data_IF_827066739869
#
_entry.id   IF_827066739869
#
_cell.length_a   1.000
_cell.length_b   1.000
_cell.length_c   1.000
_cell.angle_alpha   90.00
_cell.angle_beta   90.00
_cell.angle_gamma   90.00
#
_symmetry.space_group_name_H-M   'P 1'
#
loop_
_entity.id
_entity.type
_entity.pdbx_description
1 polymer ?
#
# COMPACT_ATOMS: atom_id res chain seq x y z
N UNK A 1 21.84 -14.64 20.00
CA UNK A 1 20.46 -15.26 18.82
C UNK A 1 19.41 -15.39 19.73
N UNK A 2 18.34 -14.72 19.92
CA UNK A 2 16.81 -15.05 19.94
C UNK A 2 16.60 -17.00 19.33
N UNK A 3 16.22 -17.86 20.64
CA UNK A 3 15.70 -19.35 20.33
C UNK A 3 14.86 -19.41 19.29
N UNK A 4 15.51 -19.99 17.94
CA UNK A 4 14.09 -20.57 17.02
C UNK A 4 13.25 -21.03 17.60
N UNK A 5 12.82 -21.38 18.53
CA UNK A 5 11.40 -21.62 19.00
C UNK A 5 11.03 -20.54 19.88
N UNK A 6 11.30 -19.13 20.24
CA UNK A 6 10.38 -18.28 20.37
C UNK A 6 9.59 -17.76 19.76
N UNK A 7 8.19 -17.96 20.35
CA UNK A 7 6.90 -17.71 20.19
C UNK A 7 6.79 -16.18 19.64
N UNK A 8 6.28 -16.05 18.16
CA UNK A 8 6.56 -14.68 17.79
C UNK A 8 4.96 -14.07 17.96
N UNK A 9 4.17 -12.95 18.66
CA UNK A 9 3.13 -12.37 18.86
C UNK A 9 2.54 -11.57 17.77
N UNK A 10 1.54 -11.21 17.58
CA UNK A 10 0.91 -10.25 16.87
C UNK A 10 0.17 -9.25 18.04
N UNK A 11 0.62 -8.40 18.12
CA UNK A 11 0.45 -7.29 19.12
C UNK A 11 -0.60 -6.48 18.84
N UNK A 12 -0.65 -6.14 16.86
CA UNK A 12 -1.41 -5.06 16.34
C UNK A 12 -1.32 -4.97 15.26
N UNK A 13 -2.95 -5.20 14.61
CA UNK A 13 -3.39 -5.17 12.94
C UNK A 13 -3.57 -4.02 12.34
N UNK A 14 -3.61 -3.71 11.37
CA UNK A 14 -4.18 -2.50 10.70
C UNK A 14 -4.60 -2.69 9.10
N UNK A 15 -5.80 -2.85 8.44
CA UNK A 15 -5.69 -3.34 6.70
C UNK A 15 -7.18 -2.58 6.57
N UNK A 16 -6.62 -2.07 5.09
CA UNK A 16 -7.86 -1.34 4.49
C UNK A 16 -7.64 -2.16 2.92
N UNK A 17 -9.25 -2.28 2.36
CA UNK A 17 -9.46 -3.37 1.75
C UNK A 17 -10.53 -2.47 0.76
N UNK A 18 -10.90 -3.18 -0.50
CA UNK A 18 -11.93 -2.45 -1.13
C UNK A 18 -13.07 -2.88 -0.05
N UNK A 19 -14.07 -1.22 0.11
CA UNK A 19 -15.38 -1.75 0.86
C UNK A 19 -15.02 -1.32 2.39
N UNK A 20 -14.06 -1.92 2.89
CA UNK A 20 -13.13 -1.29 4.11
C UNK A 20 -12.65 -0.46 4.66
N UNK A 21 -12.41 0.31 5.19
CA UNK A 21 -11.12 1.40 5.34
C UNK A 21 -11.13 0.49 6.86
N UNK A 22 -11.01 -0.12 6.91
CA UNK A 22 -10.49 -0.55 8.22
C UNK A 22 -10.51 -2.26 8.71
N UNK A 23 -10.01 -2.55 10.13
CA UNK A 23 -10.50 -4.27 10.10
C UNK A 23 -11.97 -4.40 10.72
N UNK A 24 -12.06 -3.57 11.87
CA UNK A 24 -13.89 -3.96 12.01
C UNK A 24 -14.48 -3.95 10.76
N UNK A 25 -14.71 -2.81 9.45
CA UNK A 25 -15.72 -2.67 8.85
C UNK A 25 -15.33 -3.87 7.52
N UNK A 26 -13.97 -4.45 7.70
CA UNK A 26 -13.28 -5.56 6.93
C UNK A 26 -14.21 -6.85 7.31
N UNK A 27 -14.11 -6.91 9.33
CA UNK A 27 -15.05 -8.06 9.72
C UNK A 27 -16.24 -7.92 9.20
N UNK A 28 -16.97 -7.02 9.55
CA UNK A 28 -18.16 -7.06 9.25
C UNK A 28 -18.75 -7.25 7.68
N UNK A 29 -18.02 -6.95 6.72
CA UNK A 29 -17.98 -7.32 5.24
C UNK A 29 -17.68 -9.30 5.41
N UNK A 30 -17.20 -9.87 6.11
CA UNK A 30 -16.79 -11.19 5.97
C UNK A 30 -17.92 -11.48 6.55
N UNK A 31 -18.52 -10.94 7.61
CA UNK A 31 -19.49 -11.62 8.17
C UNK A 31 -20.98 -11.69 7.33
N UNK A 32 -20.93 -10.78 7.22
CA UNK A 32 -22.20 -10.50 6.05
C UNK A 32 -22.11 -11.63 4.34
N UNK A 33 -20.92 -11.88 4.04
CA UNK A 33 -20.35 -12.91 2.96
C UNK A 33 -20.74 -11.99 1.89
N UNK A 34 -20.81 -10.65 2.19
CA UNK A 34 -20.33 -9.62 0.57
C UNK A 34 -19.34 -10.38 -0.54
N UNK A 35 -19.93 -9.90 -1.58
CA UNK A 35 -19.02 -9.70 -3.02
C UNK A 35 -18.31 -8.23 -2.69
N UNK A 36 -17.36 -7.87 -3.45
CA UNK A 36 -16.58 -6.75 -3.25
C UNK A 36 -16.26 -6.55 -5.02
N UNK A 37 -16.73 -7.85 -5.64
CA UNK A 37 -16.28 -7.33 -7.53
C UNK A 37 -17.38 -6.45 -8.02
N UNK A 38 -17.03 -5.81 -8.79
CA UNK A 38 -17.63 -4.65 -9.01
C UNK A 38 -17.25 -3.94 -9.86
N UNK A 39 -18.10 -2.96 -10.83
CA UNK A 39 -17.29 -1.70 -12.13
C UNK A 39 -16.45 -0.98 -11.14
N UNK A 40 -15.47 -0.58 -12.12
CA UNK A 40 -14.95 1.10 -11.92
C UNK A 40 -16.03 1.85 -11.89
N UNK A 41 -15.87 2.88 -11.18
CA UNK A 41 -16.61 4.45 -10.80
C UNK A 41 -16.86 4.40 -12.45
N UNK A 42 -17.69 5.36 -12.59
CA UNK A 42 -17.36 5.93 -13.82
C UNK A 42 -16.77 7.08 -14.05
N UNK A 43 -16.14 7.90 -13.48
CA UNK A 43 -14.61 8.82 -13.72
C UNK A 43 -13.36 7.61 -13.97
N UNK A 44 -13.35 6.87 -13.33
CA UNK A 44 -11.75 5.80 -13.60
C UNK A 44 -12.14 5.29 -14.69
N UNK A 45 -13.23 4.86 -15.23
CA UNK A 45 -13.04 3.91 -16.25
C UNK A 45 -13.55 4.94 -17.88
N UNK A 46 -13.37 6.26 -17.48
CA UNK A 46 -13.10 7.37 -18.58
C UNK A 46 -11.80 7.39 -18.14
N UNK A 47 -10.92 7.43 -16.98
CA UNK A 47 -9.25 7.26 -16.75
C UNK A 47 -8.98 6.48 -17.76
N UNK A 48 -9.25 5.31 -17.04
CA UNK A 48 -8.82 4.05 -18.38
C UNK A 48 -8.85 3.62 -19.32
N UNK A 49 -10.17 4.59 -20.07
CA UNK A 49 -10.59 4.54 -21.39
C UNK A 49 -9.57 5.44 -22.63
N UNK A 50 -9.00 6.89 -21.16
CA UNK A 50 -8.07 7.87 -22.23
C UNK A 50 -6.60 7.01 -22.08
N UNK A 51 -6.43 6.58 -21.05
CA UNK A 51 -4.85 5.86 -21.08
C UNK A 51 -4.93 4.83 -22.13
N UNK A 52 -5.79 3.99 -21.82
CA UNK A 52 -5.88 2.63 -23.36
C UNK A 52 -5.23 3.50 -24.67
N UNK A 53 -6.34 4.07 -25.13
CA UNK A 53 -5.84 4.79 -26.49
C UNK A 53 -4.63 5.23 -26.81
N UNK A 54 -3.82 5.49 -25.50
CA UNK A 54 -2.35 6.39 -25.61
C UNK A 54 -1.19 5.26 -25.78
N UNK A 55 -1.93 4.04 -24.93
CA UNK A 55 -0.51 2.70 -24.98
C UNK A 55 -0.95 1.88 -25.71
N UNK A 56 -1.70 1.35 -26.42
CA UNK A 56 -2.32 0.66 -27.28
C UNK A 56 -3.39 0.99 -28.40
N UNK A 57 -3.27 1.69 -29.15
CA UNK A 57 -4.87 2.18 -29.78
C UNK A 57 -5.24 1.12 -30.63
N UNK A 58 -4.87 -0.02 -30.89
CA UNK A 58 -5.55 -1.13 -31.35
C UNK A 58 -6.12 -1.74 -30.33
N UNK A 59 -5.88 -1.97 -29.41
CA UNK A 59 -7.49 -2.50 -28.25
C UNK A 59 -8.44 -1.94 -27.60
N UNK A 60 -9.49 -1.69 -28.36
CA UNK A 60 -10.44 -1.39 -28.21
C UNK A 60 -10.62 -2.30 -26.77
N UNK A 61 -10.95 -1.20 -25.62
CA UNK A 61 -11.38 -1.32 -24.24
C UNK A 61 -12.73 -1.42 -24.72
N UNK A 62 -13.54 -2.72 -25.02
CA UNK A 62 -14.40 -2.80 -24.42
C UNK A 62 -15.08 -3.00 -23.03
N UNK A 63 -16.05 -1.64 -22.53
CA UNK A 63 -15.75 -1.29 -21.06
C UNK A 63 -17.08 -2.69 -20.76
N UNK A 64 -17.73 -3.15 -21.71
CA UNK A 64 -18.60 -4.49 -20.94
C UNK A 64 -18.31 -5.80 -21.19
N UNK A 65 -16.71 -5.72 -21.35
CA UNK A 65 -15.52 -6.43 -21.20
C UNK A 65 -15.77 -7.36 -19.76
N UNK A 66 -15.47 -8.45 -19.64
CA UNK A 66 -15.46 -9.09 -18.37
C UNK A 66 -13.99 -9.17 -17.67
N UNK A 67 -12.97 -8.18 -18.44
CA UNK A 67 -11.48 -7.64 -17.70
C UNK A 67 -11.99 -6.50 -16.99
N UNK A 68 -13.15 -6.00 -17.07
CA UNK A 68 -13.28 -3.92 -16.34
C UNK A 68 -14.06 -4.64 -15.33
N UNK A 69 -14.40 -5.52 -14.20
CA UNK A 69 -14.91 -6.07 -13.09
C UNK A 69 -13.80 -6.03 -12.36
N UNK A 70 -13.66 -5.51 -10.89
CA UNK A 70 -12.92 -6.07 -10.31
C UNK A 70 -13.15 -5.11 -8.54
N UNK A 71 -12.46 -4.94 -7.61
CA UNK A 71 -12.18 -5.12 -6.23
C UNK A 71 -11.34 -3.34 -6.42
N UNK A 72 -11.70 -2.42 -6.21
CA UNK A 72 -11.39 -0.94 -6.07
C UNK A 72 -11.71 -0.20 -5.32
N UNK A 73 -10.63 0.20 -4.98
CA UNK A 73 -10.50 1.56 -3.83
C UNK A 73 -11.64 2.48 -4.38
N UNK A 74 -12.51 3.05 -3.22
CA UNK A 74 -13.00 4.38 -3.24
C UNK A 74 -12.47 5.70 -3.69
N UNK A 75 -11.31 5.66 -2.71
CA UNK A 75 -10.67 7.01 -2.59
C UNK A 75 -8.88 6.65 -2.32
N UNK A 76 -8.83 6.08 -3.46
CA UNK A 76 -7.02 5.63 -3.34
C UNK A 76 -6.40 6.72 -3.50
N UNK A 77 -6.63 8.09 -4.18
CA UNK A 77 -6.01 9.40 -3.77
C UNK A 77 -6.01 10.28 -2.56
N UNK A 78 -6.39 9.71 -1.87
CA UNK A 78 -6.51 10.51 -0.51
C UNK A 78 -5.91 9.88 0.29
N UNK A 79 -4.73 11.19 0.96
CA UNK A 79 -3.45 10.93 1.83
C UNK A 79 -3.15 12.04 2.46
N UNK A 80 -3.06 12.13 3.67
CA UNK A 80 -2.66 13.15 4.70
C UNK A 80 -1.58 13.46 4.53
N UNK A 81 -1.04 14.05 3.50
CA UNK A 81 0.83 14.32 3.54
C UNK A 81 1.24 15.19 4.34
N UNK A 82 0.03 16.28 5.24
CA UNK A 82 0.70 17.04 6.25
C UNK A 82 0.99 16.04 7.77
N UNK A 83 0.08 15.58 7.65
CA UNK A 83 0.54 14.61 9.30
C UNK A 83 1.89 13.78 9.08
N UNK A 84 2.23 13.06 7.64
CA UNK A 84 3.64 12.78 7.12
C UNK A 84 4.73 13.83 7.00
N UNK A 85 4.51 15.28 7.03
CA UNK A 85 5.45 16.61 6.63
C UNK A 85 5.78 16.64 5.04
N UNK A 86 4.70 15.51 4.66
CA UNK A 86 5.38 15.64 3.10
C UNK A 86 4.35 16.86 2.61
N UNK A 87 5.02 17.39 1.45
CA UNK A 87 4.63 18.46 0.77
C UNK A 87 3.40 17.97 -0.07
N UNK A 88 2.30 19.02 -0.60
CA UNK A 88 1.04 18.74 -1.55
C UNK A 88 1.81 18.30 -2.70
N UNK A 89 2.79 19.09 -2.88
CA UNK A 89 3.61 18.97 -4.64
C UNK A 89 4.41 17.38 -4.45
N UNK A 90 5.31 16.60 -3.33
CA UNK A 90 6.05 15.49 -3.53
C UNK A 90 4.77 14.39 -3.65
N UNK A 91 3.70 14.75 -2.46
CA UNK A 91 2.50 13.57 -2.21
C UNK A 91 1.78 13.18 -3.89
N UNK A 92 2.00 14.14 -4.71
CA UNK A 92 1.39 13.85 -5.94
C UNK A 92 2.35 12.89 -6.73
N UNK A 93 3.15 12.86 -6.29
CA UNK A 93 4.58 11.89 -6.86
C UNK A 93 4.69 10.47 -6.35
N UNK A 94 4.21 10.39 -5.17
CA UNK A 94 4.28 9.69 -4.21
C UNK A 94 3.03 8.06 -4.59
N UNK A 95 4.07 7.41 -5.58
CA UNK A 95 2.73 5.85 -5.34
C UNK A 95 1.80 5.67 -3.97
N UNK A 96 0.35 5.46 -4.65
CA UNK A 96 -0.60 5.33 -3.67
C UNK A 96 -0.18 3.91 -2.86
N UNK A 97 0.36 3.08 -3.18
CA UNK A 97 0.53 1.82 -2.44
C UNK A 97 1.78 2.41 -1.09
N UNK A 98 3.11 3.06 -1.34
CA UNK A 98 3.61 4.19 -0.55
C UNK A 98 2.96 4.79 0.31
N UNK A 99 2.04 5.81 0.02
CA UNK A 99 0.63 6.06 0.89
C UNK A 99 -0.23 5.51 1.82
N UNK A 100 -0.66 4.18 1.03
CA UNK A 100 -0.97 3.43 2.07
C UNK A 100 -0.07 3.01 3.39
N UNK A 101 1.20 2.04 2.73
CA UNK A 101 2.13 1.63 4.03
C UNK A 101 1.89 2.58 5.08
N UNK A 102 2.39 3.78 4.65
CA UNK A 102 2.58 5.22 5.77
C UNK A 102 1.38 5.18 6.80
N UNK A 103 0.05 4.86 6.10
CA UNK A 103 -1.40 4.80 7.06
C UNK A 103 -0.85 3.57 7.63
N UNK A 104 -1.11 2.33 6.87
CA UNK A 104 -1.66 1.27 7.64
C UNK A 104 -0.04 0.79 8.91
N UNK A 105 0.95 1.52 8.66
CA UNK A 105 2.01 0.98 9.76
C UNK A 105 1.90 1.91 10.76
N UNK A 106 0.81 3.13 10.53
CA UNK A 106 0.39 4.36 11.93
C UNK A 106 -0.64 3.16 12.25
N UNK A 107 -1.31 3.34 11.84
CA UNK A 107 -2.88 2.39 12.23
C UNK A 107 -2.47 1.49 12.75
N UNK A 108 -1.79 0.19 12.48
CA UNK A 108 -1.37 -0.66 13.37
C UNK A 108 -0.45 -0.65 14.62
N UNK A 109 0.40 0.58 15.10
CA UNK A 109 1.08 1.30 15.74
C UNK A 109 0.24 1.69 16.82
N UNK A 110 -0.42 2.35 16.02
CA UNK A 110 -1.82 2.70 17.60
C UNK A 110 -2.74 1.27 18.39
N UNK A 111 -3.40 -0.04 17.12
CA UNK A 111 -3.74 -0.65 17.74
C UNK A 111 -3.03 -1.75 18.43
N UNK A 112 -1.64 -1.70 18.50
CA UNK A 112 -0.92 -1.99 19.18
C UNK A 112 0.00 -1.52 20.69
N UNK A 113 -1.17 -0.28 20.87
CA UNK A 113 -1.04 0.68 21.95
C UNK A 113 0.37 0.97 22.44
N UNK A 114 1.41 1.37 21.21
CA UNK A 114 3.05 1.58 20.84
C UNK A 114 3.23 2.98 20.80
N UNK A 115 2.16 3.82 20.66
CA UNK A 115 2.39 5.10 20.61
C UNK A 115 3.65 5.95 20.36
N UNK A 116 4.25 6.58 21.15
CA UNK A 116 5.55 7.19 20.34
C UNK A 116 6.98 6.46 21.35
N UNK A 117 6.92 5.14 21.68
CA UNK A 117 7.93 4.18 21.92
C UNK A 117 8.24 3.37 21.04
N UNK A 118 7.81 3.83 19.61
CA UNK A 118 8.68 2.68 18.67
C UNK A 118 9.36 3.75 17.79
N UNK A 119 9.54 5.05 18.56
CA UNK A 119 10.86 6.01 17.89
C UNK A 119 11.93 5.97 18.60
N UNK A 120 12.97 5.69 17.36
CA UNK A 120 14.72 5.12 17.68
C UNK A 120 14.65 3.77 17.89
N UNK A 121 13.74 2.56 18.01
CA UNK A 121 13.86 1.27 18.49
C UNK A 121 14.40 0.39 16.78
N UNK A 122 15.17 -0.76 17.15
CA UNK A 122 15.59 -1.78 16.47
C UNK A 122 14.74 -2.53 15.88
N UNK A 123 13.06 -1.94 15.74
CA UNK A 123 11.98 -2.45 14.81
C UNK A 123 12.39 -2.27 13.29
N UNK A 124 12.12 -3.58 12.79
CA UNK A 124 12.27 -3.62 11.43
C UNK A 124 10.88 -3.48 10.42
N UNK A 125 11.09 -3.26 9.15
CA UNK A 125 9.87 -2.74 8.47
C UNK A 125 10.28 -4.20 6.93
N UNK A 126 9.25 -4.94 7.46
CA UNK A 126 9.72 -6.28 6.20
C UNK A 126 8.14 -5.87 5.20
N UNK A 127 8.16 -6.14 4.13
CA UNK A 127 7.10 -5.42 2.85
C UNK A 127 7.07 -6.43 1.71
N UNK A 128 5.88 -7.00 1.90
CA UNK A 128 5.74 -7.63 0.32
C UNK A 128 5.38 -6.98 -0.74
N UNK A 129 5.81 -6.94 -1.96
CA UNK A 129 5.65 -5.95 -2.81
C UNK A 129 5.14 -6.42 -4.67
N UNK A 130 4.31 -6.17 -5.14
CA UNK A 130 4.01 -6.76 -6.46
C UNK A 130 4.61 -5.82 -7.03
N UNK A 131 4.43 -4.83 -7.49
CA UNK A 131 4.83 -3.94 -8.93
C UNK A 131 4.39 -2.35 -8.43
N UNK A 132 5.24 -1.63 -9.45
CA UNK A 132 5.50 -0.23 -9.61
C UNK A 132 4.89 -0.26 -10.49
N UNK A 133 3.57 0.84 -10.65
CA UNK A 133 3.04 0.85 -12.17
C UNK A 133 2.71 2.72 -12.44
N UNK A 134 2.95 3.45 -11.33
CA UNK A 134 2.73 4.86 -10.94
C UNK A 134 3.92 5.82 -11.73
N UNK A 135 4.39 5.43 -12.22
CA UNK A 135 5.33 6.71 -12.63
C UNK A 135 5.32 6.28 -14.10
N UNK A 136 4.37 5.49 -14.40
CA UNK A 136 3.82 5.64 -16.46
C UNK A 136 2.54 6.25 -15.94
N UNK A 137 1.95 6.82 -15.20
CA UNK A 137 0.86 7.74 -15.14
C UNK A 137 1.12 9.02 -14.83
N UNK A 138 2.15 9.30 -14.65
CA UNK A 138 2.38 10.69 -13.97
C UNK A 138 2.55 11.49 -15.16
N UNK A 139 1.71 12.48 -14.64
CA UNK A 139 2.00 13.66 -16.16
C UNK A 139 3.54 14.43 -16.48
N UNK A 140 4.52 14.52 -15.13
CA UNK A 140 5.59 15.38 -15.33
C UNK A 140 6.18 14.54 -14.34
N UNK A 141 7.55 13.80 -14.97
CA UNK A 141 8.73 13.01 -14.41
C UNK A 141 9.40 14.10 -13.58
N UNK A 142 9.70 14.51 -12.32
CA UNK A 142 10.39 14.75 -11.68
C UNK A 142 11.80 14.06 -10.89
N UNK A 143 12.37 15.02 -9.54
CA UNK A 143 13.23 14.35 -8.89
C UNK A 143 12.95 13.63 -7.49
N UNK A 144 11.16 14.27 -7.17
CA UNK A 144 9.80 13.55 -6.31
C UNK A 144 9.41 12.80 -6.63
N UNK A 145 9.74 12.13 -8.41
CA UNK A 145 8.85 11.04 -8.80
C UNK A 145 9.70 10.28 -8.60
N UNK A 146 10.93 10.22 -8.96
CA UNK A 146 11.70 9.01 -8.51
C UNK A 146 12.11 8.50 -7.34
N UNK A 147 12.03 8.94 -6.06
CA UNK A 147 11.47 8.82 -4.41
C UNK A 147 10.26 8.40 -4.65
N UNK A 148 9.16 9.09 -5.08
CA UNK A 148 7.73 8.86 -4.80
C UNK A 148 7.41 7.11 -5.34
N UNK A 149 7.90 6.85 -7.27
CA UNK A 149 7.62 5.74 -7.08
C UNK A 149 8.90 4.51 -7.29
N UNK A 150 9.82 4.86 -6.80
CA UNK A 150 10.81 3.47 -6.68
C UNK A 150 10.52 2.45 -5.68
N UNK A 151 10.00 1.26 -5.65
CA UNK A 151 9.39 0.50 -4.73
C UNK A 151 10.59 0.51 -3.04
N UNK A 152 11.96 0.33 -3.68
CA UNK A 152 12.77 0.03 -2.27
C UNK A 152 12.39 1.59 -1.13
N UNK A 153 11.57 2.36 -1.72
CA UNK A 153 11.71 3.63 -0.67
C UNK A 153 10.28 3.44 -0.13
N UNK A 154 9.70 2.63 -0.42
CA UNK A 154 8.43 2.16 0.32
C UNK A 154 9.14 2.10 1.96
N UNK A 155 9.82 0.81 2.21
CA UNK A 155 10.36 0.44 3.47
C UNK A 155 11.44 1.30 4.21
N UNK A 156 12.19 2.14 3.28
CA UNK A 156 12.95 3.48 3.68
C UNK A 156 12.15 4.35 4.21
N UNK A 157 11.49 4.70 3.27
CA UNK A 157 10.31 5.86 4.07
C UNK A 157 9.77 5.69 5.20
N UNK A 158 8.91 4.73 5.60
CA UNK A 158 8.44 4.59 6.82
C UNK A 158 9.46 3.92 8.07
N UNK A 159 10.58 3.57 8.07
CA UNK A 159 11.39 3.38 8.67
C UNK A 159 12.09 4.93 8.95
N UNK A 160 12.30 5.88 7.94
CA UNK A 160 12.73 7.24 8.21
C UNK A 160 12.05 8.09 8.93
N UNK A 161 10.55 7.82 8.47
CA UNK A 161 8.93 8.47 9.43
C UNK A 161 8.82 8.30 10.58
N UNK A 162 8.81 6.70 10.62
CA UNK A 162 8.68 6.78 12.21
C UNK A 162 10.16 6.42 12.89
N UNK A 163 11.34 6.86 12.93
CA UNK A 163 12.34 6.98 13.22
C UNK A 163 13.47 4.84 13.55
N UNK A 164 12.65 4.57 13.10
CA UNK A 164 13.13 2.74 12.90
C UNK A 164 14.24 2.41 12.45
N UNK A 165 14.73 1.68 12.95
CA UNK A 165 16.10 1.62 12.97
C UNK A 165 16.78 0.12 12.77
N UNK A 166 15.64 -1.06 12.59
CA UNK A 166 15.90 -2.34 12.25
C UNK A 166 16.19 -2.27 10.78
N UNK A 167 16.11 -3.77 9.56
CA UNK A 167 16.24 -3.48 8.63
C UNK A 167 14.83 -3.28 8.14
N UNK A 168 15.32 -2.50 7.10
CA UNK A 168 14.34 -2.23 6.22
C UNK A 168 14.23 -2.55 4.32
N UNK A 169 13.20 -3.92 4.33
CA UNK A 169 13.56 -4.14 3.15
C UNK A 169 12.54 -4.73 2.06
N UNK A 170 12.04 -4.65 0.86
CA UNK A 170 11.11 -5.07 0.05
C UNK A 170 11.19 -6.75 -0.10
N UNK A 171 10.52 -7.28 -0.46
CA UNK A 171 10.20 -8.63 -0.92
C UNK A 171 9.09 -8.92 -2.19
N UNK A 172 9.83 -9.68 -3.29
CA UNK A 172 8.63 -10.11 -4.15
C UNK A 172 8.79 -11.67 -4.50
N UNK A 173 7.87 -12.19 -3.82
CA UNK A 173 7.44 -13.35 -4.41
C UNK A 173 6.33 -13.59 -5.08
N UNK A 174 6.05 -12.64 -5.46
CA UNK A 174 4.36 -12.61 -6.18
C UNK A 174 3.42 -12.63 -5.05
N UNK A 175 2.05 -13.78 -5.05
CA UNK A 175 1.29 -14.39 -4.36
C UNK A 175 1.41 -14.34 -2.79
N UNK A 176 3.03 -14.96 -2.74
CA UNK A 176 3.38 -15.25 -1.18
C UNK A 176 4.07 -13.98 -0.65
N UNK A 177 4.63 -12.81 -1.66
CA UNK A 177 5.12 -12.05 -0.98
C UNK A 177 5.10 -11.20 0.50
N UNK A 178 3.35 -11.32 0.94
CA UNK A 178 3.39 -10.95 2.24
C UNK A 178 3.79 -11.72 3.07
N UNK A 179 3.37 -13.24 2.94
CA UNK A 179 4.06 -14.43 3.79
C UNK A 179 5.42 -14.90 3.70
N UNK A 180 6.01 -14.14 2.91
CA UNK A 180 7.76 -13.98 2.59
C UNK A 180 8.40 -12.87 3.95
N UNK A 181 7.74 -12.04 3.78
CA UNK A 181 7.74 -10.78 4.80
C UNK A 181 7.59 -11.18 6.08
N UNK A 182 6.60 -11.85 6.38
CA UNK A 182 6.03 -12.35 7.70
C UNK A 182 6.79 -13.38 8.25
N UNK A 183 7.64 -14.23 7.58
CA UNK A 183 8.38 -14.97 7.78
C UNK A 183 9.93 -14.95 7.76
N UNK A 184 10.53 -14.02 7.34
CA UNK A 184 11.65 -13.07 7.31
C UNK A 184 11.37 -12.21 8.43
N UNK A 185 10.42 -11.58 9.05
CA UNK A 185 10.30 -10.71 10.04
C UNK A 185 10.56 -11.59 11.27
N UNK A 186 10.22 -12.66 11.38
CA UNK A 186 10.08 -14.22 12.45
C UNK A 186 11.67 -14.67 12.55
N UNK A 187 12.33 -14.15 11.52
CA UNK A 187 13.54 -15.00 11.89
C UNK A 187 14.79 -13.92 12.34
#
# INVERSE_FOLDING_TARGET
MADKNFPVAVIGIACRLPYAENCSQFWQFICDKRDANGNLSPQRAKDVQHFVKQTDPDELVNPNSPFFTGCFFERIDKFDANFFGISPEEALCIDPQQRFFLRIAWEAIEDAGLAASIFGSDTGVYIGYPEEKYLQILRHVNKESALGTHPPFTATRLSYHLDLRGPAFLVNAACSSSLLAAHLACE
#
